data_IF_781946049345
#
_entry.id   IF_781946049345
#
_cell.length_a   1.000
_cell.length_b   1.000
_cell.length_c   1.000
_cell.angle_alpha   90.00
_cell.angle_beta   90.00
_cell.angle_gamma   90.00
#
_symmetry.space_group_name_H-M   'P 1'
#
loop_
_entity.id
_entity.type
_entity.pdbx_description
1 polymer ?
#
# COMPACT_ATOMS: atom_id res chain seq x y z
N UNK A 1 19.47 -14.20 -2.65
CA UNK A 1 17.66 -14.53 -1.76
C UNK A 1 17.18 -13.10 -1.88
N UNK A 2 16.30 -12.99 -1.98
CA UNK A 2 15.63 -11.14 -2.27
C UNK A 2 15.90 -11.00 -0.61
N UNK A 3 16.37 -9.78 -0.43
CA UNK A 3 16.48 -9.55 1.11
C UNK A 3 14.78 -8.86 1.75
N UNK A 4 14.23 -7.97 0.82
CA UNK A 4 12.99 -7.72 1.34
C UNK A 4 12.33 -8.37 0.60
N UNK A 5 11.37 -8.34 1.44
CA UNK A 5 9.49 -9.71 0.53
C UNK A 5 8.54 -8.93 1.37
N UNK A 6 7.43 -8.73 0.22
CA UNK A 6 6.56 -8.34 0.29
C UNK A 6 5.44 -9.11 -0.43
N UNK A 7 4.19 -9.55 0.24
CA UNK A 7 3.26 -10.57 0.14
C UNK A 7 1.83 -9.58 0.09
N UNK A 8 1.18 -9.40 -0.69
CA UNK A 8 0.23 -8.45 -0.60
C UNK A 8 -1.01 -9.11 -0.92
N UNK A 9 -2.09 -9.56 -0.79
CA UNK A 9 -2.93 -10.06 -0.55
C UNK A 9 -4.54 -8.68 -0.54
N UNK A 10 -5.38 -8.69 -1.41
CA UNK A 10 -6.30 -7.62 -1.78
C UNK A 10 -7.61 -8.51 -2.40
N UNK A 11 -8.65 -7.87 -1.13
CA UNK A 11 -9.80 -8.47 -1.29
C UNK A 11 -10.44 -8.13 -2.65
N UNK A 12 -10.74 -7.43 -3.54
CA UNK A 12 -10.71 -7.06 -5.26
C UNK A 12 -9.86 -8.07 -6.17
N UNK A 13 -10.22 -8.10 -7.37
CA UNK A 13 -9.43 -9.01 -8.09
C UNK A 13 -8.67 -8.30 -9.17
N UNK A 14 -9.03 -6.90 -8.86
CA UNK A 14 -8.43 -5.92 -10.26
C UNK A 14 -8.38 -4.53 -9.42
N UNK A 15 -8.93 -3.62 -8.77
CA UNK A 15 -8.59 -2.60 -8.36
C UNK A 15 -7.54 -2.40 -7.75
N UNK A 16 -7.47 -2.81 -6.53
CA UNK A 16 -6.29 -3.12 -5.89
C UNK A 16 -4.62 -3.69 -6.54
N UNK A 17 -4.87 -4.77 -7.05
CA UNK A 17 -4.03 -5.05 -7.64
C UNK A 17 -3.36 -4.47 -8.72
N UNK A 18 -4.50 -3.52 -9.90
CA UNK A 18 -3.80 -3.29 -10.58
C UNK A 18 -2.79 -1.86 -10.14
N UNK A 19 -3.53 -1.11 -8.93
CA UNK A 19 -2.40 0.02 -8.72
C UNK A 19 -1.40 -0.25 -7.80
N UNK A 20 -1.58 -1.66 -7.10
CA UNK A 20 -0.27 -2.29 -6.32
C UNK A 20 0.76 -2.30 -7.21
N UNK A 21 -0.10 -3.46 -9.01
CA UNK A 21 1.16 -4.01 -10.12
C UNK A 21 1.98 -2.48 -10.12
N UNK A 22 1.76 -1.08 -10.23
CA UNK A 22 2.40 -0.01 -10.80
C UNK A 22 3.57 -0.12 -9.68
N UNK A 23 3.75 0.13 -8.25
CA UNK A 23 5.04 -0.28 -7.42
C UNK A 23 5.79 -1.06 -7.67
N UNK A 24 5.09 -2.61 -8.20
CA UNK A 24 5.89 -3.51 -8.33
C UNK A 24 6.96 -3.25 -10.07
N UNK A 25 6.10 -3.08 -10.89
CA UNK A 25 6.65 -2.65 -11.76
C UNK A 25 8.16 -1.95 -12.14
N UNK A 26 7.67 -0.10 -11.21
CA UNK A 26 8.65 0.27 -11.06
C UNK A 26 9.86 -0.21 -10.53
N UNK A 27 9.68 -0.77 -9.30
CA UNK A 27 10.53 -1.32 -8.11
C UNK A 27 11.78 -2.71 -9.19
N UNK A 28 10.94 -3.26 -10.02
CA UNK A 28 11.66 -4.19 -10.89
C UNK A 28 12.32 -3.90 -11.85
N UNK A 29 11.93 -2.67 -12.55
CA UNK A 29 12.34 -2.18 -13.58
C UNK A 29 13.49 -0.88 -12.80
N UNK A 30 13.91 -1.24 -11.57
CA UNK A 30 15.03 -0.35 -10.87
C UNK A 30 16.10 -1.11 -10.66
N UNK A 31 17.22 -0.59 -11.52
CA UNK A 31 18.05 -1.87 -11.42
C UNK A 31 19.40 -1.77 -10.17
N UNK A 32 18.65 -0.90 -8.89
CA UNK A 32 19.35 -0.95 -7.77
C UNK A 32 18.29 -1.81 -6.87
N UNK A 33 17.27 -2.49 -6.88
CA UNK A 33 16.14 -2.57 -5.32
C UNK A 33 15.44 -3.76 -6.85
N UNK A 34 15.68 -3.81 -8.01
CA UNK A 34 15.11 -5.31 -8.31
C UNK A 34 15.51 -7.03 -7.76
N UNK A 35 16.80 -6.91 -7.94
CA UNK A 35 17.30 -8.12 -7.26
C UNK A 35 17.14 -8.32 -5.53
N UNK A 36 16.95 -6.77 -4.81
CA UNK A 36 16.44 -6.98 -3.38
C UNK A 36 15.27 -7.40 -2.88
N UNK A 37 14.57 -7.03 -4.00
CA UNK A 37 13.16 -6.73 -3.50
C UNK A 37 12.06 -7.81 -4.72
N UNK A 38 10.83 -8.15 -3.73
CA UNK A 38 10.72 -9.31 -4.33
C UNK A 38 9.22 -8.81 -3.69
N UNK A 39 8.27 -8.54 -4.36
CA UNK A 39 6.86 -8.10 -5.13
C UNK A 39 6.12 -9.33 -4.99
N UNK A 40 5.00 -10.30 -4.50
CA UNK A 40 3.98 -10.61 -5.10
C UNK A 40 2.74 -10.21 -4.42
N UNK A 41 1.87 -10.15 -5.49
CA UNK A 41 0.45 -9.30 -5.48
C UNK A 41 -0.76 -10.94 -5.59
N UNK A 42 -1.47 -11.13 -4.25
CA UNK A 42 -2.45 -12.22 -4.56
C UNK A 42 -4.04 -11.47 -4.66
N UNK A 43 -4.50 -11.32 -5.93
CA UNK A 43 -6.01 -11.16 -5.71
C UNK A 43 -7.06 -12.31 -4.95
N UNK A 44 -7.66 -11.40 -3.94
CA UNK A 44 -8.25 -12.91 -3.11
C UNK A 44 -9.60 -13.38 -3.77
N UNK A 45 -10.56 -12.26 -4.47
CA UNK A 45 -12.01 -12.24 -4.79
C UNK A 45 -12.73 -12.70 -3.57
N UNK A 46 -12.17 -12.26 -2.16
CA UNK A 46 -13.21 -13.04 -1.01
C UNK A 46 -13.83 -11.92 -0.09
N UNK A 47 -14.62 -11.90 0.59
CA UNK A 47 -14.79 -11.41 1.85
C UNK A 47 -13.31 -11.41 2.70
N UNK A 48 -13.67 -9.77 3.39
CA UNK A 48 -12.38 -9.19 4.06
C UNK A 48 -11.63 -10.41 5.22
N UNK A 49 -12.52 -10.88 6.12
CA UNK A 49 -11.77 -11.91 6.96
C UNK A 49 -11.12 -13.31 6.20
N UNK A 50 -11.82 -13.40 5.27
CA UNK A 50 -10.93 -14.31 4.32
C UNK A 50 -9.59 -14.01 3.57
N UNK A 51 -9.88 -12.89 3.17
CA UNK A 51 -8.01 -12.17 2.74
C UNK A 51 -6.95 -12.65 3.96
N UNK A 52 -7.44 -12.22 5.19
CA UNK A 52 -6.04 -13.02 6.23
C UNK A 52 -5.99 -14.45 6.56
N UNK A 53 -7.37 -14.57 6.21
CA UNK A 53 -7.33 -16.50 6.05
C UNK A 53 -6.23 -17.07 4.73
N UNK A 54 -6.43 -16.32 3.62
CA UNK A 54 -5.79 -16.66 2.42
C UNK A 54 -4.32 -16.80 2.55
N UNK A 55 -4.15 -15.56 3.09
CA UNK A 55 -2.59 -14.83 3.59
C UNK A 55 -1.86 -16.48 4.40
N UNK A 56 -2.82 -16.26 5.60
CA UNK A 56 -2.25 -17.45 6.74
C UNK A 56 -1.89 -18.62 5.99
N UNK A 57 -2.87 -19.02 4.90
CA UNK A 57 -2.21 -20.72 4.38
C UNK A 57 -1.32 -20.48 3.15
N UNK A 58 -1.59 -19.22 2.48
CA UNK A 58 0.03 -19.08 1.65
C UNK A 58 1.18 -18.91 2.19
N UNK A 59 1.29 -18.45 3.83
CA UNK A 59 2.77 -18.46 4.24
C UNK A 59 2.84 -19.78 4.62
N UNK A 60 2.14 -20.69 5.23
CA UNK A 60 2.16 -22.18 5.75
C UNK A 60 2.61 -22.74 4.31
N UNK A 61 1.26 -23.12 3.43
CA UNK A 61 1.85 -23.85 1.91
C UNK A 61 3.28 -23.14 1.24
N UNK A 62 3.67 -22.15 1.30
CA UNK A 62 4.46 -21.64 0.30
C UNK A 62 6.09 -21.71 1.64
N UNK A 63 5.74 -21.83 2.91
CA UNK A 63 6.70 -21.91 4.12
C UNK A 63 7.57 -20.64 4.24
N UNK A 64 6.66 -19.73 4.26
CA UNK A 64 7.44 -18.66 3.98
C UNK A 64 7.69 -17.93 5.66
N UNK A 65 9.38 -17.80 5.58
CA UNK A 65 10.00 -17.64 7.32
C UNK A 65 10.16 -16.37 7.71
N UNK A 66 10.30 -15.72 6.67
CA UNK A 66 10.47 -14.03 6.70
C UNK A 66 9.74 -13.38 5.27
N UNK A 67 9.63 -12.31 5.58
CA UNK A 67 8.46 -10.78 4.68
C UNK A 67 7.84 -10.21 5.22
N UNK A 68 7.08 -9.28 4.98
CA UNK A 68 6.02 -8.38 5.23
C UNK A 68 4.66 -9.01 4.48
N UNK A 69 3.70 -9.41 5.44
CA UNK A 69 2.62 -9.77 4.98
C UNK A 69 1.55 -8.50 4.68
N UNK A 70 0.54 -8.31 3.76
CA UNK A 70 0.04 -7.18 3.90
C UNK A 70 -1.38 -7.44 3.56
N UNK A 71 -2.73 -7.39 4.33
CA UNK A 71 -3.90 -7.34 3.78
C UNK A 71 -4.48 -5.81 3.45
N UNK A 72 -5.18 -6.02 2.20
CA UNK A 72 -5.53 -4.64 1.74
C UNK A 72 -6.84 -5.10 1.30
N UNK A 73 -7.71 -4.08 2.30
CA UNK A 73 -9.02 -4.98 1.63
C UNK A 73 -10.02 -3.54 2.28
N UNK A 74 -11.57 -3.67 2.07
CA UNK A 74 -12.44 -2.48 2.38
C UNK A 74 -13.40 -3.13 3.42
N UNK A 75 -14.42 -1.93 4.01
CA UNK A 75 -14.89 -2.04 4.65
C UNK A 75 -16.44 -2.36 4.15
N UNK A 76 -16.44 -1.88 3.13
CA UNK A 76 -17.81 -1.63 2.00
C UNK A 76 -19.08 -1.69 3.34
N UNK A 77 -20.17 -2.72 2.71
CA UNK A 77 -21.26 -2.93 3.22
C UNK A 77 -20.68 -4.35 4.97
N UNK A 78 -19.90 -4.54 4.58
CA UNK A 78 -19.74 -5.66 5.99
C UNK A 78 -19.60 -5.65 7.31
N UNK A 79 -20.01 -6.70 8.19
CA UNK A 79 -20.35 -6.29 9.60
C UNK A 79 -18.89 -5.66 10.01
N UNK A 80 -19.18 -4.63 10.78
CA UNK A 80 -18.19 -3.71 11.69
C UNK A 80 -17.07 -5.11 12.39
N UNK A 81 -17.90 -6.43 12.52
CA UNK A 81 -17.30 -6.74 13.49
C UNK A 81 -16.25 -7.88 12.53
N UNK A 82 -16.39 -8.25 11.24
CA UNK A 82 -15.13 -8.93 9.91
C UNK A 82 -14.41 -7.92 9.84
N UNK A 83 -14.20 -6.68 10.28
CA UNK A 83 -13.54 -5.37 9.23
C UNK A 83 -12.52 -5.21 10.60
N UNK A 84 -13.10 -4.93 11.75
CA UNK A 84 -12.20 -4.71 13.23
C UNK A 84 -11.61 -5.92 13.29
N UNK A 85 -11.91 -7.27 13.22
CA UNK A 85 -11.27 -8.56 13.31
C UNK A 85 -10.23 -9.01 12.31
N UNK A 86 -10.05 -8.18 11.75
CA UNK A 86 -8.72 -8.30 10.39
C UNK A 86 -7.32 -8.30 11.26
N UNK A 87 -7.93 -6.45 12.07
CA UNK A 87 -6.79 -5.80 12.99
C UNK A 87 -6.24 -6.88 13.95
N UNK A 88 -7.29 -7.28 15.00
CA UNK A 88 -6.91 -8.43 15.93
C UNK A 88 -6.15 -9.66 15.84
N UNK A 89 -6.35 -10.01 14.82
CA UNK A 89 -5.89 -11.16 13.95
C UNK A 89 -4.74 -10.93 13.57
N UNK A 90 -4.01 -9.83 12.91
CA UNK A 90 -2.47 -9.55 12.68
C UNK A 90 -2.25 -8.88 13.92
N UNK A 91 -2.45 -8.32 14.93
CA UNK A 91 -1.76 -8.73 16.08
C UNK A 91 -1.27 -9.66 16.50
N UNK A 92 -2.57 -10.52 16.97
CA UNK A 92 -2.49 -11.94 17.16
C UNK A 92 -1.23 -12.63 16.88
N UNK A 93 -1.09 -13.08 15.22
CA UNK A 93 -0.24 -13.42 14.57
C UNK A 93 1.44 -12.67 14.69
N UNK A 94 1.47 -11.47 14.96
CA UNK A 94 2.88 -10.69 14.87
C UNK A 94 3.28 -11.10 16.21
N UNK A 95 2.49 -11.74 17.31
CA UNK A 95 3.00 -12.00 18.79
C UNK A 95 3.56 -13.21 18.24
N UNK A 96 2.97 -14.17 17.58
CA UNK A 96 3.87 -15.40 17.35
C UNK A 96 4.92 -15.87 16.47
N UNK A 97 5.36 -14.87 15.80
CA UNK A 97 6.51 -15.12 14.82
C UNK A 97 6.50 -13.18 14.49
N UNK A 98 8.13 -13.21 14.87
CA UNK A 98 8.72 -11.73 14.91
C UNK A 98 9.43 -11.53 13.40
N UNK A 99 9.45 -12.87 12.74
CA UNK A 99 10.22 -12.55 11.24
C UNK A 99 9.26 -12.72 9.92
N UNK A 100 7.98 -12.85 10.10
CA UNK A 100 6.78 -12.77 9.53
C UNK A 100 6.44 -11.73 10.22
N UNK A 101 5.91 -10.65 9.51
CA UNK A 101 5.12 -9.39 10.00
C UNK A 101 3.71 -9.39 8.86
N UNK A 102 2.92 -9.22 9.79
CA UNK A 102 1.47 -8.92 8.94
C UNK A 102 1.17 -7.73 9.73
N UNK A 103 0.47 -7.08 8.38
CA UNK A 103 -0.01 -5.09 8.02
C UNK A 103 -1.59 -6.12 7.95
N UNK A 104 -2.31 -4.70 8.17
CA UNK A 104 -3.66 -4.91 7.82
C UNK A 104 -3.63 -2.95 7.15
N UNK A 105 -3.86 -3.11 5.74
CA UNK A 105 -3.88 -1.99 5.20
C UNK A 105 -5.46 -1.46 4.43
N UNK A 106 -6.36 -1.15 5.40
CA UNK A 106 -7.94 -1.13 5.01
C UNK A 106 -8.15 0.26 4.69
N UNK A 107 -9.06 0.35 3.95
CA UNK A 107 -9.65 1.34 3.74
C UNK A 107 -11.46 1.69 3.86
N UNK A 108 -12.22 2.72 4.70
CA UNK A 108 -13.58 2.84 5.04
C UNK A 108 -14.05 4.01 4.38
N UNK A 109 -14.55 3.77 3.06
CA UNK A 109 -15.69 2.85 2.80
C UNK A 109 -14.69 1.97 1.78
N UNK A 110 -14.18 2.10 0.77
CA UNK A 110 -13.01 1.95 -0.01
C UNK A 110 -12.09 2.28 -0.96
N UNK A 111 -10.91 1.65 -1.45
CA UNK A 111 -9.99 2.34 -1.48
C UNK A 111 -9.88 3.09 -2.48
N UNK A 112 -11.08 4.01 -3.38
CA UNK A 112 -11.08 5.54 -4.25
C UNK A 112 -11.38 6.59 -2.86
N UNK A 113 -11.37 5.92 -1.71
CA UNK A 113 -10.94 7.13 -0.55
C UNK A 113 -9.65 7.62 -0.98
N UNK A 114 -8.44 6.45 -0.90
CA UNK A 114 -7.11 6.42 -0.84
C UNK A 114 -6.93 7.30 -1.92
N UNK A 115 -7.15 7.63 -3.34
CA UNK A 115 -7.15 7.88 -4.36
C UNK A 115 -7.80 9.44 -4.08
N UNK A 116 -9.07 9.57 -3.98
CA UNK A 116 -9.43 10.88 -3.72
C UNK A 116 -8.03 11.50 -3.12
N UNK A 117 -7.24 11.36 -1.73
CA UNK A 117 -6.52 11.78 -1.27
C UNK A 117 -5.36 12.38 -1.94
N UNK A 118 -5.05 12.19 -3.04
CA UNK A 118 -4.06 12.19 -3.81
C UNK A 118 -4.32 13.73 -4.81
N UNK A 119 -5.82 14.00 -4.67
CA UNK A 119 -6.44 15.33 -5.27
C UNK A 119 -7.04 16.08 -4.39
N UNK A 120 -7.45 15.77 -3.18
CA UNK A 120 -7.93 16.56 -1.92
C UNK A 120 -8.00 15.91 -0.72
N UNK A 121 -8.11 16.98 0.29
CA UNK A 121 -8.28 16.58 1.92
C UNK A 121 -9.79 16.48 2.09
N UNK A 122 -10.31 15.58 3.05
CA UNK A 122 -11.62 14.91 2.56
C UNK A 122 -12.07 14.31 4.08
N UNK A 123 -12.96 14.90 4.32
CA UNK A 123 -13.18 14.14 5.94
C UNK A 123 -14.66 13.89 6.06
N UNK A 124 -15.61 14.03 5.21
CA UNK A 124 -16.48 13.75 5.47
C UNK A 124 -16.95 12.26 5.29
N UNK A 125 -17.94 11.14 5.92
CA UNK A 125 -17.97 10.03 5.78
C UNK A 125 -19.42 10.19 5.02
N UNK A 126 -18.96 9.61 3.67
CA UNK A 126 -19.53 9.27 2.62
C UNK A 126 -19.63 7.87 1.84
N UNK A 127 -21.04 7.75 1.51
CA UNK A 127 -20.86 6.40 0.90
C UNK A 127 -20.11 6.39 -0.65
N UNK A 128 -19.18 5.31 -1.08
CA UNK A 128 -18.72 4.79 -1.87
C UNK A 128 -18.77 5.51 -3.67
N UNK A 129 -19.99 5.89 -3.79
CA UNK A 129 -20.63 6.48 -5.22
C UNK A 129 -20.48 8.17 -4.75
N UNK A 130 -19.70 8.96 -3.55
CA UNK A 130 -19.29 9.97 -4.04
C UNK A 130 -17.80 10.25 -4.00
N UNK A 131 -17.20 9.25 -3.42
CA UNK A 131 -15.60 9.24 -3.54
C UNK A 131 -15.46 8.52 -5.44
N UNK A 132 -15.93 7.78 -6.18
CA UNK A 132 -15.96 7.27 -7.53
C UNK A 132 -16.74 8.89 -8.06
N UNK A 133 -17.67 9.71 -8.22
CA UNK A 133 -17.95 11.07 -8.66
C UNK A 133 -16.90 11.63 -8.57
N UNK A 134 -16.59 12.03 -7.45
CA UNK A 134 -15.29 13.27 -7.49
C UNK A 134 -14.28 12.65 -8.13
N UNK A 135 -13.77 11.70 -8.41
CA UNK A 135 -12.67 10.45 -9.64
C UNK A 135 -12.84 10.97 -10.84
N UNK A 136 -14.40 10.63 -11.18
CA UNK A 136 -15.23 10.71 -12.09
C UNK A 136 -14.78 12.56 -12.82
N UNK A 137 -15.23 13.40 -11.98
CA UNK A 137 -14.99 14.80 -12.18
C UNK A 137 -13.78 15.26 -12.15
N UNK A 138 -12.65 14.47 -11.53
CA UNK A 138 -11.29 15.20 -11.61
C UNK A 138 -10.53 14.15 -12.72
N UNK A 139 -10.99 13.93 -13.25
CA UNK A 139 -10.63 12.91 -14.35
C UNK A 139 -10.95 13.70 -15.58
N UNK A 140 -12.52 13.43 -15.61
CA UNK A 140 -12.76 14.81 -16.95
C UNK A 140 -12.50 16.01 -17.00
N UNK A 141 -11.90 16.79 -15.53
CA UNK A 141 -11.16 18.07 -15.39
C UNK A 141 -9.42 17.86 -16.27
N UNK A 142 -9.06 16.43 -15.83
CA UNK A 142 -7.47 16.18 -16.45
C UNK A 142 -7.92 15.63 -18.31
N UNK A 143 -8.92 15.76 -18.85
CA UNK A 143 -9.33 15.09 -20.39
C UNK A 143 -8.96 13.55 -20.25
N UNK A 144 -8.80 12.65 -19.14
CA UNK A 144 -8.61 11.41 -19.09
C UNK A 144 -9.87 10.73 -19.09
N UNK A 145 -11.27 11.30 -19.00
CA UNK A 145 -12.60 10.92 -19.18
C UNK A 145 -13.01 10.22 -18.34
N UNK A 146 -13.31 9.15 -17.81
CA UNK A 146 -13.80 8.90 -16.21
C UNK A 146 -13.55 7.40 -16.10
N UNK A 147 -13.30 7.71 -14.37
CA UNK A 147 -12.20 7.15 -13.80
C UNK A 147 -13.22 5.29 -13.72
N UNK A 148 -12.42 4.20 -13.41
CA UNK A 148 -12.63 3.17 -14.13
C UNK A 148 -11.74 2.09 -13.25
N UNK A 149 -12.48 1.24 -12.38
CA UNK A 149 -12.35 0.26 -11.32
C UNK A 149 -11.02 -0.61 -11.75
N UNK A 150 -11.43 -0.89 -12.99
CA UNK A 150 -10.51 -2.12 -13.09
C UNK A 150 -9.20 -1.17 -14.20
N UNK A 151 -9.18 0.01 -13.73
CA UNK A 151 -8.06 0.75 -15.04
C UNK A 151 -6.69 -0.02 -14.60
N UNK A 152 -5.46 -0.37 -15.50
CA UNK A 152 -4.57 -0.69 -15.49
C UNK A 152 -3.28 0.91 -15.17
N UNK A 153 -4.23 1.74 -15.45
CA UNK A 153 -3.37 3.68 -15.76
C UNK A 153 -3.66 4.31 -14.51
N UNK A 154 -4.14 3.33 -13.54
CA UNK A 154 -5.11 4.24 -11.94
C UNK A 154 -3.40 4.51 -11.54
N UNK A 155 -2.59 3.61 -11.03
CA UNK A 155 -1.51 4.07 -10.83
C UNK A 155 -0.70 5.41 -10.97
N UNK A 156 -0.23 5.15 -12.62
CA UNK A 156 0.22 5.90 -13.02
C UNK A 156 -0.76 7.49 -13.25
N UNK A 157 -1.96 7.49 -13.35
CA UNK A 157 -2.43 8.87 -13.34
C UNK A 157 -2.63 9.63 -12.31
N UNK A 158 -2.73 8.50 -10.75
CA UNK A 158 -2.20 9.42 -9.40
C UNK A 158 -0.67 10.01 -9.25
N UNK A 159 0.14 9.44 -9.57
CA UNK A 159 1.41 9.91 -9.29
C UNK A 159 1.92 10.61 -10.82
N UNK A 160 0.79 10.83 -12.01
CA UNK A 160 1.12 11.80 -12.79
C UNK A 160 0.67 13.63 -12.39
N UNK A 161 -0.72 13.28 -11.87
CA UNK A 161 -1.85 14.00 -12.11
C UNK A 161 -1.98 14.79 -10.37
N UNK A 162 -1.56 13.69 -9.74
CA UNK A 162 -1.90 13.89 -7.85
C UNK A 162 -0.75 13.71 -7.17
N UNK A 163 -0.74 13.88 -6.00
CA UNK A 163 0.08 14.25 -4.97
C UNK A 163 0.27 12.93 -3.68
N UNK A 164 0.79 11.89 -4.15
CA UNK A 164 1.22 11.30 -3.18
C UNK A 164 1.70 11.42 -1.59
N UNK A 165 2.61 12.04 -1.94
CA UNK A 165 3.05 12.88 -0.41
C UNK A 165 1.57 13.48 0.43
N UNK A 166 1.05 14.14 -0.09
CA UNK A 166 -0.56 15.09 0.38
C UNK A 166 -1.06 13.51 0.32
N UNK A 167 -1.68 12.77 -0.06
CA UNK A 167 -2.56 11.56 0.08
C UNK A 167 -1.98 10.75 1.66
N UNK A 168 -0.83 10.66 1.86
CA UNK A 168 0.05 10.07 2.94
C UNK A 168 -0.89 10.82 3.89
N UNK A 169 0.16 12.60 3.70
CA UNK A 169 -0.56 13.17 5.07
C UNK A 169 -1.90 13.03 5.73
N UNK A 170 -2.78 13.31 4.34
CA UNK A 170 -3.93 13.66 4.74
C UNK A 170 -4.33 12.16 5.78
N UNK A 171 -4.09 10.77 4.92
CA UNK A 171 -4.55 9.80 5.59
C UNK A 171 -3.71 9.56 7.55
N UNK A 172 -2.69 9.76 7.50
CA UNK A 172 -2.51 10.07 8.37
C UNK A 172 -2.78 10.89 9.71
N UNK A 173 -3.20 12.16 9.06
CA UNK A 173 -3.75 13.11 9.73
C UNK A 173 -5.44 12.92 10.08
N UNK A 174 -5.92 11.78 9.94
CA UNK A 174 -7.16 11.38 9.79
C UNK A 174 -7.07 10.35 10.82
N UNK A 175 -5.94 9.37 10.65
CA UNK A 175 -5.61 8.44 11.66
C UNK A 175 -5.67 8.82 12.33
N UNK A 176 -4.81 9.90 13.09
CA UNK A 176 -4.73 10.71 14.08
C UNK A 176 -5.51 11.38 14.77
N UNK A 177 -6.09 12.24 14.32
CA UNK A 177 -7.17 12.64 14.78
C UNK A 177 -8.36 11.50 15.28
N UNK A 178 -8.13 10.43 14.99
CA UNK A 178 -9.11 9.36 15.27
C UNK A 178 -8.24 8.43 16.41
N UNK A 179 -7.50 8.73 17.04
CA UNK A 179 -6.77 7.86 17.95
C UNK A 179 -6.99 6.98 18.78
N UNK A 180 -7.56 5.44 18.93
CA UNK A 180 -7.89 4.90 19.61
C UNK A 180 -9.22 4.46 19.33
N UNK A 181 -9.67 5.14 18.34
CA UNK A 181 -11.15 4.37 17.55
C UNK A 181 -10.63 3.07 16.76
N UNK A 182 -11.79 1.96 17.01
CA UNK A 182 -11.67 1.31 15.87
C UNK A 182 -11.91 1.56 14.54
N UNK A 183 -11.27 0.38 13.94
CA UNK A 183 -10.90 0.83 12.20
C UNK A 183 -12.56 1.16 11.23
N UNK A 184 -13.52 0.46 11.81
CA UNK A 184 -15.36 0.93 11.77
C UNK A 184 -15.22 2.46 11.66
N UNK A 185 -15.14 3.05 13.07
CA UNK A 185 -15.43 4.05 13.85
C UNK A 185 -14.68 5.22 13.03
N UNK A 186 -13.27 4.94 12.18
CA UNK A 186 -12.21 6.11 11.34
C UNK A 186 -13.34 5.84 9.91
N UNK A 187 -14.34 6.80 10.11
CA UNK A 187 -14.92 6.81 9.03
C UNK A 187 -15.35 8.37 8.27
N UNK A 188 -14.42 8.83 7.01
CA UNK A 188 -13.52 8.17 6.28
C UNK A 188 -12.58 7.84 6.88
N UNK A 189 -11.55 6.79 6.66
CA UNK A 189 -10.26 6.05 6.50
C UNK A 189 -9.61 5.40 5.71
N UNK A 190 -8.03 5.24 6.15
CA UNK A 190 -7.41 4.61 5.35
C UNK A 190 -6.11 4.20 5.60
N UNK A 191 -5.64 2.95 5.64
CA UNK A 191 -4.18 2.67 5.87
C UNK A 191 -3.38 2.58 5.18
N UNK A 192 -3.87 2.41 3.80
CA UNK A 192 -3.30 2.21 2.62
C UNK A 192 -1.75 2.98 2.16
N UNK A 193 -1.78 3.70 3.12
CA UNK A 193 -0.84 4.79 2.76
C UNK A 193 0.82 3.47 3.64
N UNK A 194 0.11 3.24 4.66
CA UNK A 194 1.24 2.65 5.55
C UNK A 194 2.08 1.56 4.15
N UNK A 195 1.33 0.93 3.77
CA UNK A 195 1.89 -0.05 2.39
C UNK A 195 2.90 0.89 1.46
N UNK A 196 1.72 1.82 1.08
CA UNK A 196 2.50 2.92 0.17
C UNK A 196 4.09 3.48 0.14
N UNK A 197 4.01 4.06 2.02
CA UNK A 197 5.37 4.41 1.92
C UNK A 197 6.44 3.24 1.98
N UNK A 198 5.88 2.04 2.64
CA UNK A 198 6.96 1.03 2.63
C UNK A 198 7.23 0.63 1.09
N UNK A 199 6.64 0.61 0.14
CA UNK A 199 7.40 0.39 -1.37
C UNK A 199 7.61 1.88 -1.72
N UNK A 200 7.23 2.88 -1.41
CA UNK A 200 8.26 4.18 -2.02
C UNK A 200 9.81 4.19 -1.77
N UNK A 201 10.01 3.73 -0.61
CA UNK A 201 11.44 3.30 -0.05
C UNK A 201 12.26 2.86 -1.51
N UNK A 202 11.77 1.93 -2.34
CA UNK A 202 12.32 0.92 -3.64
C UNK A 202 12.38 1.65 -4.87
N UNK A 203 11.67 2.51 -4.67
CA UNK A 203 11.48 3.49 -5.92
C UNK A 203 12.68 4.17 -6.73
N UNK A 204 12.59 4.33 -8.01
CA UNK A 204 13.87 4.91 -8.89
C UNK A 204 13.26 6.16 -7.86
N UNK A 205 14.97 6.92 -7.62
CA UNK A 205 14.91 8.47 -7.13
C UNK A 205 14.26 9.53 -7.34
N UNK A 206 13.16 9.64 -8.70
CA UNK A 206 12.52 10.88 -9.16
C UNK A 206 11.13 10.14 -8.82
N UNK A 207 10.95 9.11 -8.70
CA UNK A 207 9.57 8.68 -8.23
C UNK A 207 9.00 8.89 -7.11
N UNK A 208 10.47 8.80 -6.23
CA UNK A 208 10.23 8.89 -4.51
C UNK A 208 10.65 10.18 -4.88
N UNK A 209 10.66 11.33 -4.92
CA UNK A 209 10.95 12.45 -4.82
C UNK A 209 9.31 12.65 -4.36
N UNK A 210 8.78 12.23 -4.67
CA UNK A 210 7.01 12.37 -5.06
C UNK A 210 6.47 12.11 -3.58
N UNK A 211 6.53 11.52 -2.92
CA UNK A 211 6.21 10.93 -1.43
C UNK A 211 7.27 11.63 -0.47
N UNK A 212 8.32 12.34 -0.75
CA UNK A 212 8.68 13.75 -0.12
C UNK A 212 10.12 13.09 0.53
N UNK A 213 11.32 13.42 0.19
CA UNK A 213 12.47 13.03 0.72
C UNK A 213 12.44 12.93 2.36
N UNK A 214 12.12 11.84 2.95
CA UNK A 214 12.67 11.20 4.33
C UNK A 214 14.12 10.94 4.17
N UNK A 215 14.83 11.56 4.93
CA UNK A 215 16.05 11.39 5.19
C UNK A 215 15.87 9.68 5.22
N UNK A 216 16.42 8.97 4.51
CA UNK A 216 17.28 7.76 3.97
C UNK A 216 18.51 7.70 3.80
N UNK A 217 19.67 8.64 4.18
CA UNK A 217 20.56 8.32 4.23
C UNK A 217 21.27 7.83 5.18
N UNK A 218 21.00 6.31 4.91
CA UNK A 218 21.65 4.91 5.79
C UNK A 218 21.65 3.83 4.88
N UNK A 219 22.57 3.43 4.06
CA UNK A 219 23.58 2.20 3.82
C UNK A 219 23.75 2.31 2.55
N UNK A 220 25.01 2.62 2.02
CA UNK A 220 25.72 2.21 0.94
C UNK A 220 26.69 3.77 1.11
N UNK A 221 27.62 3.62 2.19
CA UNK A 221 29.18 3.97 2.07
C UNK A 221 30.18 3.32 2.81
N UNK A 222 30.07 2.57 2.51
CA UNK A 222 31.15 1.20 2.53
C UNK A 222 31.80 -0.05 1.64
N UNK A 223 31.96 0.29 0.50
CA UNK A 223 32.70 -0.35 -0.64
C UNK A 223 33.11 0.39 -1.43
N UNK A 224 34.00 1.20 -1.21
CA UNK A 224 34.84 1.88 -1.99
C UNK A 224 36.69 2.04 -1.32
N UNK A 225 36.77 1.07 -0.58
CA UNK A 225 38.06 0.07 0.22
C UNK A 225 39.37 0.22 -0.58
N UNK A 226 39.59 1.40 -1.26
CA UNK A 226 41.24 1.66 -1.45
C UNK A 226 41.71 0.10 -1.76
N UNK A 227 42.09 0.42 -3.47
CA UNK A 227 43.72 -0.44 -4.02
C UNK A 227 44.44 1.08 -3.77
N UNK A 228 45.47 1.44 -2.95
CA UNK A 228 46.60 2.41 -3.29
C UNK A 228 47.61 1.01 -3.42
N UNK A 229 48.24 1.16 -4.60
CA UNK A 229 49.14 0.43 -5.26
C UNK A 229 50.45 0.95 -3.98
N UNK A 230 51.73 -0.07 -3.99
CA UNK A 230 52.99 -0.25 -3.25
C UNK A 230 53.59 -0.35 -4.53
N UNK A 231 54.09 0.33 -4.87
CA UNK A 231 55.64 -0.02 -5.65
C UNK A 231 56.71 -0.41 -4.09
N UNK A 232 57.45 -1.15 -4.30
CA UNK A 232 58.87 -1.31 -4.59
C UNK A 232 59.19 -3.13 -4.24
#
# INVERSE_FOLDING_TARGET
MKEHRYYIFCEGEQTEPCYFNGFKKLIEDNPIYRDMVLIQIEPCGAETMRVIGQAERYVKDNQITKGQIWCVYDKDSFPAQNFNGVVSRVESLNKSNPLVQYHAAWSNECIEFWFMLHFAYYTSNNHRKEYIRFLNERYAQLGLGKYKKNSTDTFDILMKHGNPRLASRYAKRIIDDHKGMTPTDIAPGTKVFELVEELAKYLPEESRKQFGSSKFSGVCQSFLGTISGGRL
#
